data_IF_836292383895
#
_entry.id   IF_836292383895
#
_cell.length_a   1.000
_cell.length_b   1.000
_cell.length_c   1.000
_cell.angle_alpha   90.00
_cell.angle_beta   90.00
_cell.angle_gamma   90.00
#
_symmetry.space_group_name_H-M   'P 1'
#
loop_
_entity.id
_entity.type
_entity.pdbx_description
1 polymer ?
#
# COMPACT_ATOMS: atom_id res chain seq x y z
N UNK A 1 -4.87 13.24 -4.19
CA UNK A 1 -4.38 12.17 -4.18
C UNK A 1 -4.88 10.71 -3.49
N UNK A 2 -4.38 9.25 -4.35
CA UNK A 2 -5.08 8.08 -4.00
C UNK A 2 -4.28 7.64 -2.61
N UNK A 3 -4.41 7.14 -2.18
CA UNK A 3 -3.48 6.08 -0.83
C UNK A 3 -2.61 5.46 -1.47
N UNK A 4 -2.65 4.62 -2.35
CA UNK A 4 -1.36 4.30 -3.35
C UNK A 4 -0.41 5.09 -3.66
N UNK A 5 -0.86 6.11 -4.46
CA UNK A 5 0.17 6.91 -4.77
C UNK A 5 0.72 7.99 -3.70
N UNK A 6 0.27 8.05 -2.69
CA UNK A 6 1.01 8.42 -1.43
C UNK A 6 1.52 7.57 -0.69
N UNK A 7 0.84 6.80 -0.30
CA UNK A 7 2.08 5.44 -0.09
C UNK A 7 3.84 5.34 -0.67
N UNK A 8 3.44 5.21 -2.13
CA UNK A 8 4.43 5.10 -2.93
C UNK A 8 5.60 6.48 -2.67
N UNK A 9 4.77 7.29 -3.05
CA UNK A 9 5.77 8.68 -2.74
C UNK A 9 6.54 8.60 -1.43
N UNK A 10 5.72 8.29 -0.08
CA UNK A 10 6.01 8.12 1.38
C UNK A 10 7.08 7.36 1.27
N UNK A 11 7.06 5.85 1.24
CA UNK A 11 8.21 4.93 0.73
C UNK A 11 9.33 5.47 -0.36
N UNK A 12 9.46 6.11 -1.46
CA UNK A 12 10.18 6.65 -1.98
C UNK A 12 11.33 7.46 -1.06
N UNK A 13 10.87 8.23 -0.17
CA UNK A 13 11.45 9.50 0.62
C UNK A 13 12.27 8.85 2.10
N UNK A 14 11.39 7.71 2.32
CA UNK A 14 11.70 6.99 3.46
C UNK A 14 13.48 6.49 2.84
N UNK A 15 12.96 5.76 2.05
CA UNK A 15 14.24 4.95 1.18
C UNK A 15 15.43 5.86 1.29
N UNK A 16 15.33 7.54 1.04
CA UNK A 16 16.30 8.19 0.56
C UNK A 16 16.51 8.33 1.79
N UNK A 17 15.93 9.12 2.73
CA UNK A 17 16.46 9.21 4.39
C UNK A 17 17.01 8.34 4.54
N UNK A 18 16.75 6.56 4.64
CA UNK A 18 17.27 5.42 5.28
C UNK A 18 18.52 5.57 4.65
N UNK A 19 19.09 5.52 2.96
CA UNK A 19 20.32 5.72 2.69
C UNK A 19 21.23 7.00 3.34
N UNK A 20 20.90 8.18 3.64
CA UNK A 20 21.40 9.18 4.50
C UNK A 20 21.89 8.74 5.77
N UNK A 21 20.77 7.63 6.25
CA UNK A 21 20.92 7.58 8.15
C UNK A 21 22.56 7.01 8.36
N UNK A 22 23.05 7.18 9.77
CA UNK A 22 24.01 5.94 10.03
C UNK A 22 23.27 4.70 10.63
N UNK A 23 24.46 3.69 10.68
CA UNK A 23 24.28 2.93 10.98
C UNK A 23 23.45 2.29 12.06
N UNK A 24 23.45 2.66 13.31
CA UNK A 24 22.70 2.70 14.76
C UNK A 24 21.16 2.33 14.93
N UNK A 25 20.36 2.32 13.58
CA UNK A 25 19.57 2.55 14.27
C UNK A 25 18.82 0.98 13.40
N UNK A 26 19.55 -0.04 13.28
CA UNK A 26 19.32 -1.70 12.63
C UNK A 26 19.80 -2.06 11.40
N UNK A 27 21.03 -1.01 10.90
CA UNK A 27 21.26 -0.85 9.30
C UNK A 27 20.36 -0.10 8.09
N UNK A 28 21.56 0.02 6.92
CA UNK A 28 20.67 0.64 6.00
C UNK A 28 19.59 -0.64 5.44
N UNK A 29 20.19 -1.86 5.66
CA UNK A 29 19.80 -3.24 4.75
C UNK A 29 17.98 -3.67 5.96
N UNK A 30 18.34 -3.26 7.00
CA UNK A 30 17.44 -3.99 7.46
C UNK A 30 16.20 -2.76 7.08
N UNK A 31 15.93 -1.53 7.03
CA UNK A 31 15.31 -0.58 6.25
C UNK A 31 14.98 -0.87 4.78
N UNK A 32 15.91 -0.99 4.15
CA UNK A 32 16.05 -1.84 2.72
C UNK A 32 14.65 -2.92 2.90
N UNK A 33 15.12 -3.51 3.21
CA UNK A 33 13.97 -4.78 3.40
C UNK A 33 12.80 -4.37 4.16
N UNK A 34 12.37 -3.46 4.74
CA UNK A 34 11.40 -2.92 5.36
C UNK A 34 10.31 -2.40 4.21
N UNK A 35 10.91 -1.75 3.32
CA UNK A 35 10.76 -0.44 2.43
C UNK A 35 10.40 -1.81 1.37
N UNK A 36 11.13 -2.64 1.00
CA UNK A 36 10.38 -3.66 -0.19
C UNK A 36 9.50 -4.30 0.18
N UNK A 37 8.97 -4.81 1.79
CA UNK A 37 7.85 -5.58 2.18
C UNK A 37 6.81 -4.63 2.23
N UNK A 38 6.38 -3.63 2.19
CA UNK A 38 5.80 -2.11 2.36
C UNK A 38 5.36 -2.40 0.44
N UNK A 39 6.55 -2.23 -0.09
CA UNK A 39 6.26 -2.12 -1.40
C UNK A 39 5.71 -3.46 -2.23
N UNK A 40 6.10 -4.78 -1.84
CA UNK A 40 5.21 -5.62 -1.99
C UNK A 40 3.69 -5.77 -1.55
N UNK A 41 3.23 -5.33 -0.40
CA UNK A 41 2.01 -4.90 -0.18
C UNK A 41 1.35 -4.49 -0.86
N UNK A 42 1.69 -2.96 -1.57
CA UNK A 42 1.17 -2.00 -2.64
C UNK A 42 0.96 -2.25 -3.84
N UNK A 43 1.85 -3.17 -4.10
CA UNK A 43 1.58 -4.00 -5.60
C UNK A 43 0.80 -5.19 -5.44
N UNK A 44 0.58 -5.77 -4.28
CA UNK A 44 -0.50 -6.77 -3.85
C UNK A 44 -2.13 -5.65 -4.15
N UNK A 45 -2.04 -4.94 -3.32
CA UNK A 45 -3.14 -4.21 -3.12
C UNK A 45 -3.73 -3.63 -5.26
N UNK A 46 -2.52 -2.86 -5.63
CA UNK A 46 -2.80 -2.36 -7.09
C UNK A 46 -3.26 -3.72 -8.10
N UNK A 47 -2.42 -4.83 -8.02
CA UNK A 47 -2.78 -5.88 -8.70
C UNK A 47 -4.33 -6.47 -8.67
N UNK A 48 -4.50 -6.42 -7.26
CA UNK A 48 -5.78 -7.01 -7.28
C UNK A 48 -7.06 -6.12 -7.19
N UNK A 49 -6.74 -4.75 -7.47
CA UNK A 49 -7.23 -3.87 -7.44
C UNK A 49 -7.76 -3.35 -9.18
N UNK A 50 -6.82 -3.74 -10.20
CA UNK A 50 -6.58 -3.83 -11.49
C UNK A 50 -7.69 -4.62 -11.87
N UNK A 51 -7.63 -6.20 -11.26
CA UNK A 51 -8.36 -7.25 -11.42
C UNK A 51 -9.45 -7.35 -11.13
N UNK A 52 -9.85 -6.90 -10.54
CA UNK A 52 -11.34 -6.37 -9.56
C UNK A 52 -12.03 -5.07 -10.43
N UNK A 53 -11.57 -4.22 -11.13
CA UNK A 53 -12.14 -3.49 -11.60
C UNK A 53 -12.94 -3.71 -13.05
N UNK A 54 -11.42 -4.73 -14.00
CA UNK A 54 -11.26 -5.41 -15.06
C UNK A 54 -12.30 -6.44 -15.23
N UNK A 55 -12.34 -7.25 -14.02
CA UNK A 55 -14.08 -8.08 -13.84
C UNK A 55 -14.84 -7.52 -13.97
N UNK A 56 -15.15 -6.15 -13.22
CA UNK A 56 -16.37 -5.42 -13.38
C UNK A 56 -16.92 -4.94 -14.29
N UNK A 57 -16.16 -5.14 -15.31
CA UNK A 57 -16.00 -4.31 -16.88
C UNK A 57 -16.24 -5.13 -17.61
N UNK A 58 -15.97 -6.02 -17.37
CA UNK A 58 -16.41 -7.22 -18.53
C UNK A 58 -18.09 -7.93 -18.05
N UNK A 59 -18.61 -7.61 -17.09
CA UNK A 59 -19.48 -7.92 -16.17
C UNK A 59 -19.74 -9.50 -16.12
N UNK A 60 -18.46 -10.18 -16.21
CA UNK A 60 -17.83 -11.83 -15.71
C UNK A 60 -18.58 -12.19 -14.59
N UNK A 61 -19.98 -12.14 -13.87
CA UNK A 61 -19.86 -12.73 -12.73
C UNK A 61 -19.92 -13.75 -12.80
N UNK A 62 -19.07 -14.91 -12.49
CA UNK A 62 -19.10 -16.15 -12.37
C UNK A 62 -19.54 -15.53 -10.59
N UNK A 63 -20.99 -16.02 -10.42
CA UNK A 63 -21.12 -16.14 -8.59
C UNK A 63 -20.34 -16.30 -7.34
N UNK A 64 -19.05 -16.66 -7.66
CA UNK A 64 -18.13 -17.28 -6.44
C UNK A 64 -16.81 -16.69 -6.22
N UNK A 65 -16.40 -16.27 -7.61
CA UNK A 65 -14.91 -15.81 -7.77
C UNK A 65 -14.79 -14.27 -7.25
N UNK A 66 -15.77 -13.41 -7.70
CA UNK A 66 -15.90 -12.18 -7.60
C UNK A 66 -15.90 -12.13 -5.91
N UNK A 67 -16.39 -12.79 -5.85
CA UNK A 67 -16.67 -12.03 -3.59
C UNK A 67 -15.65 -12.03 -2.97
N UNK A 68 -14.64 -13.59 -3.52
CA UNK A 68 -13.45 -13.25 -2.99
C UNK A 68 -12.58 -12.30 -2.98
N UNK A 69 -12.28 -11.84 -4.62
CA UNK A 69 -11.23 -10.66 -4.76
C UNK A 69 -11.90 -9.69 -4.28
N UNK A 70 -12.76 -9.34 -4.50
CA UNK A 70 -13.45 -7.79 -3.43
C UNK A 70 -12.99 -8.01 -1.91
N UNK A 71 -13.26 -9.31 -1.41
CA UNK A 71 -13.15 -9.35 0.42
C UNK A 71 -11.12 -9.49 0.37
N UNK A 72 -10.55 -9.60 -0.54
CA UNK A 72 -9.44 -9.97 -0.74
C UNK A 72 -8.78 -7.98 -1.33
N UNK A 73 -9.51 -7.33 -1.99
CA UNK A 73 -9.29 -5.77 -2.46
C UNK A 73 -9.91 -4.86 -0.96
N UNK A 74 -10.68 -5.59 -0.24
CA UNK A 74 -10.78 -4.23 0.95
C UNK A 74 -9.40 -4.86 2.11
N UNK A 75 -9.04 -6.20 2.14
CA UNK A 75 -7.86 -6.66 3.31
C UNK A 75 -6.89 -5.53 2.81
N UNK A 76 -6.40 -5.69 1.51
CA UNK A 76 -5.10 -4.79 1.02
C UNK A 76 -5.80 -3.51 1.79
N UNK A 77 -6.71 -3.18 1.27
CA UNK A 77 -7.10 -1.48 1.15
C UNK A 77 -6.86 -0.82 2.93
N UNK A 78 -7.28 -2.05 3.68
CA UNK A 78 -6.80 -2.08 5.20
C UNK A 78 -5.67 -1.84 5.99
N UNK A 79 -4.81 -2.85 4.97
CA UNK A 79 -3.66 -3.06 5.39
C UNK A 79 -2.82 -1.86 4.94
N UNK A 80 -3.61 -0.96 3.41
CA UNK A 80 -2.81 0.71 3.18
C UNK A 80 -3.18 1.25 4.41
N UNK A 81 -4.49 1.14 5.01
CA UNK A 81 -4.84 2.44 5.71
C UNK A 81 -3.84 2.71 6.73
N UNK A 82 -3.45 1.37 7.57
CA UNK A 82 -2.81 1.16 8.33
C UNK A 82 -1.26 1.63 8.44
N UNK A 83 -0.66 1.35 6.96
CA UNK A 83 0.54 1.84 6.51
C UNK A 83 0.65 3.31 6.64
N UNK A 84 -0.54 4.21 5.86
CA UNK A 84 -1.00 5.26 5.66
C UNK A 84 -1.25 6.27 7.23
N UNK A 85 -1.48 5.41 8.27
CA UNK A 85 -1.30 6.05 9.74
C UNK A 85 -0.58 6.54 9.71
N UNK A 86 0.92 5.73 9.82
CA UNK A 86 1.96 6.18 9.91
C UNK A 86 2.55 7.62 9.79
N UNK A 87 2.11 8.23 8.87
CA UNK A 87 2.04 9.72 8.10
C UNK A 87 1.23 10.41 8.62
N UNK A 88 0.14 10.16 9.51
CA UNK A 88 -1.00 10.61 9.57
C UNK A 88 -0.84 12.48 10.03
N UNK A 89 0.03 12.92 10.58
CA UNK A 89 0.62 14.23 10.54
C UNK A 89 1.27 14.86 9.24
N UNK A 90 1.33 13.96 8.18
CA UNK A 90 1.89 14.88 6.46
C UNK A 90 0.89 15.62 6.18
N UNK A 91 0.98 16.82 5.53
CA UNK A 91 -0.06 17.51 5.00
C UNK A 91 -0.38 17.40 4.11
N UNK A 92 -0.29 16.45 2.86
CA UNK A 92 -0.98 15.82 1.96
C UNK A 92 -1.22 14.66 2.34
N UNK A 93 -1.73 14.14 3.76
CA UNK A 93 -2.43 12.48 4.55
C UNK A 93 -3.75 13.07 4.62
N UNK A 94 -4.47 12.21 3.86
CA UNK A 94 -5.84 12.44 3.81
C UNK A 94 -6.88 11.80 5.07
N UNK A 95 -7.50 12.51 5.99
CA UNK A 95 -8.16 11.69 6.86
C UNK A 95 -9.22 10.58 6.67
N UNK A 96 -9.67 10.63 5.61
CA UNK A 96 -10.45 9.43 5.49
C UNK A 96 -9.59 7.98 5.19
N UNK A 97 -8.36 7.92 5.04
CA UNK A 97 -7.37 6.75 5.28
C UNK A 97 -7.30 6.43 6.51
N UNK A 98 -7.90 6.90 7.68
CA UNK A 98 -7.67 6.51 8.93
C UNK A 98 -8.39 5.17 9.56
N UNK A 99 -7.87 4.55 10.04
CA UNK A 99 -8.04 3.14 10.05
C UNK A 99 -9.41 2.56 11.05
#
# INVERSE_FOLDING_TARGET
>A
MKIDEFLAARLAEDERAAHAAAPATGGPERVRADIEAKRRILSGYTATHRACMAAAAQGSAAPGDDAGAWSALHAWRRALEHLAAVYAAHPDYDPSWRP
#
